data_IF_824564659694
#
_entry.id   IF_824564659694
#
_cell.length_a   1.000
_cell.length_b   1.000
_cell.length_c   1.000
_cell.angle_alpha   90.00
_cell.angle_beta   90.00
_cell.angle_gamma   90.00
#
_symmetry.space_group_name_H-M   'P 1'
#
loop_
_entity.id
_entity.type
_entity.pdbx_description
1 polymer ?
#
# COMPACT_ATOMS: atom_id res chain seq x y z
N UNK A 1 17.75 1.96 4.25
CA UNK A 1 17.31 2.37 3.29
C UNK A 1 16.46 0.89 2.44
N UNK A 2 15.02 1.19 2.40
CA UNK A 2 14.74 0.05 1.49
C UNK A 2 14.85 -0.14 -0.17
N UNK A 3 16.15 -1.00 -0.12
CA UNK A 3 16.60 -1.01 -1.85
C UNK A 3 15.61 -2.11 -2.49
N UNK A 4 14.62 -2.90 -1.64
CA UNK A 4 13.64 -3.43 -2.39
C UNK A 4 13.25 -2.89 -3.69
N UNK A 5 13.26 -3.16 -5.10
CA UNK A 5 12.59 -2.51 -6.14
C UNK A 5 11.67 -3.82 -6.92
N UNK A 6 11.05 -4.78 -5.62
CA UNK A 6 9.70 -5.29 -5.86
C UNK A 6 8.70 -4.74 -5.47
N UNK A 7 7.61 -4.51 -6.33
CA UNK A 7 6.44 -3.76 -6.76
C UNK A 7 5.56 -4.57 -4.82
N UNK A 8 4.88 -4.01 -3.99
CA UNK A 8 4.32 -4.24 -3.04
C UNK A 8 3.30 -5.06 -3.87
N UNK A 9 3.29 -6.59 -3.61
CA UNK A 9 2.06 -7.41 -3.93
C UNK A 9 1.42 -7.51 -2.49
N UNK A 10 -0.32 -6.58 -2.96
CA UNK A 10 -1.40 -7.87 -2.24
C UNK A 10 -1.44 -8.73 -1.51
N UNK A 11 -0.59 -9.20 -0.39
CA UNK A 11 -0.81 -10.52 0.58
C UNK A 11 -1.40 -10.47 1.48
N UNK A 12 -2.85 -11.49 1.47
CA UNK A 12 -3.60 -11.98 2.31
C UNK A 12 -2.57 -12.57 3.92
N UNK A 13 -2.30 -11.13 4.62
CA UNK A 13 -1.75 -11.77 5.87
C UNK A 13 -2.54 -13.18 6.78
N UNK A 14 -2.14 -14.03 7.24
CA UNK A 14 -3.04 -14.87 8.20
C UNK A 14 -2.62 -14.37 9.69
N UNK A 15 -3.72 -14.57 10.25
CA UNK A 15 -4.15 -14.48 11.67
C UNK A 15 -2.73 -14.27 13.01
N UNK A 16 -2.25 -15.34 12.10
CA UNK A 16 -0.79 -15.44 13.14
C UNK A 16 0.59 -14.48 12.51
N UNK A 17 0.50 -13.84 11.29
CA UNK A 17 1.47 -13.68 10.68
C UNK A 17 1.61 -12.16 11.24
N UNK A 18 2.80 -11.79 11.81
CA UNK A 18 2.61 -10.59 12.51
C UNK A 18 3.16 -9.39 11.71
N UNK A 19 2.80 -9.73 10.64
CA UNK A 19 2.94 -8.43 9.08
C UNK A 19 2.34 -8.56 8.16
N UNK A 20 2.54 -7.85 7.30
CA UNK A 20 1.71 -8.25 5.81
C UNK A 20 0.11 -7.56 5.49
N UNK A 21 -0.08 -6.96 6.75
CA UNK A 21 -1.81 -6.75 6.41
C UNK A 21 -2.05 -4.60 6.19
N UNK A 22 -0.54 -4.05 6.24
CA UNK A 22 -0.19 -3.14 5.60
C UNK A 22 -1.16 -2.42 4.35
N UNK A 23 -0.82 -3.23 2.74
CA UNK A 23 -1.11 -3.07 1.95
C UNK A 23 -2.67 -3.54 2.05
N UNK A 24 -3.23 -4.92 2.72
CA UNK A 24 -4.81 -4.92 2.62
C UNK A 24 -5.65 -3.79 3.40
N UNK A 25 -4.88 -3.22 4.38
CA UNK A 25 -5.62 -2.04 5.14
C UNK A 25 -5.61 -0.72 4.25
N UNK A 26 -4.35 -0.29 3.03
CA UNK A 26 -4.52 0.48 2.41
C UNK A 26 -5.10 0.64 1.42
N UNK A 27 -5.57 -0.69 0.52
CA UNK A 27 -6.47 -1.18 -0.23
C UNK A 27 -8.19 -1.23 0.15
N UNK A 28 -8.25 -1.90 1.35
CA UNK A 28 -9.43 -0.96 1.71
C UNK A 28 -9.85 -0.17 2.09
N UNK A 29 -9.31 0.62 2.69
CA UNK A 29 -9.53 2.52 2.92
C UNK A 29 -9.33 3.28 1.98
N UNK A 30 -8.73 3.08 0.35
CA UNK A 30 -8.21 4.03 -0.18
C UNK A 30 -8.98 3.60 -1.31
N UNK A 31 -9.57 5.15 -2.67
CA UNK A 31 -10.47 5.22 -3.85
C UNK A 31 -9.28 3.77 -4.82
N UNK A 32 -7.54 4.44 -4.51
CA UNK A 32 -6.82 3.98 -5.25
C UNK A 32 -5.50 4.10 -5.06
N UNK A 33 -4.53 3.39 -4.86
CA UNK A 33 -3.42 3.30 -4.10
C UNK A 33 -2.65 2.14 -5.41
N UNK A 34 -0.85 2.73 -5.00
CA UNK A 34 0.11 2.66 -5.98
C UNK A 34 1.26 2.54 -6.25
N UNK A 35 1.90 2.68 -6.95
CA UNK A 35 3.67 2.70 -6.29
C UNK A 35 4.04 3.10 -7.70
N UNK A 36 5.12 4.31 -7.09
CA UNK A 36 6.29 4.89 -7.69
C UNK A 36 7.50 4.60 -7.68
N UNK A 37 8.50 3.86 -8.81
CA UNK A 37 9.91 3.64 -8.87
C UNK A 37 10.61 5.08 -8.30
N UNK A 38 11.44 5.15 -7.38
CA UNK A 38 12.53 6.65 -6.79
C UNK A 38 13.64 6.38 -7.11
N UNK A 39 14.58 6.59 -7.71
CA UNK A 39 16.08 6.71 -7.90
C UNK A 39 16.97 6.24 -6.47
N UNK A 40 16.11 6.09 -5.19
CA UNK A 40 16.55 5.62 -4.15
C UNK A 40 15.76 4.44 -3.56
N UNK A 41 14.07 4.07 -3.85
CA UNK A 41 13.52 3.75 -3.48
C UNK A 41 12.40 3.14 -4.27
N UNK A 42 11.19 3.15 -3.28
CA UNK A 42 10.19 3.12 -4.18
C UNK A 42 9.06 4.22 -3.33
N UNK A 43 7.83 4.75 -4.07
CA UNK A 43 6.86 5.67 -3.25
C UNK A 43 5.48 4.90 -3.48
N UNK A 44 4.99 4.51 -1.74
CA UNK A 44 3.34 4.32 -2.03
C UNK A 44 2.65 5.19 -1.84
N UNK A 45 1.39 5.70 -3.00
CA UNK A 45 0.81 6.39 -2.59
C UNK A 45 -0.71 5.98 -2.97
N UNK A 46 -1.79 6.72 -2.15
CA UNK A 46 -3.05 6.89 -2.18
C UNK A 46 -3.81 7.75 -2.08
N UNK A 47 -5.11 7.79 -2.99
CA UNK A 47 -6.21 8.54 -2.90
C UNK A 47 -7.02 7.87 -1.91
N UNK A 48 -7.16 9.20 -1.26
CA UNK A 48 -8.43 8.62 -0.26
C UNK A 48 -10.00 9.61 -0.48
N UNK A 49 -10.88 8.94 0.36
CA UNK A 49 -12.20 9.76 -0.49
C UNK A 49 -12.09 11.30 0.43
N UNK A 50 -12.60 12.34 0.21
CA UNK A 50 -12.83 13.80 1.16
C UNK A 50 -13.94 13.74 1.50
N UNK A 51 -14.57 13.10 1.56
CA UNK A 51 -16.09 12.69 2.79
C UNK A 51 -17.42 14.00 1.81
N UNK A 52 -16.59 14.42 0.74
CA UNK A 52 -17.76 15.31 0.22
C UNK A 52 -18.96 14.80 -0.95
N UNK A 53 -18.78 13.41 -0.71
CA UNK A 53 -19.57 12.46 -1.79
C UNK A 53 -20.72 11.88 -0.96
N UNK A 54 -21.60 13.00 -0.90
CA UNK A 54 -22.57 12.63 0.02
C UNK A 54 -23.96 14.08 -0.22
#
# INVERSE_FOLDING_TARGET
MDTSRVHPVLRQADADDAGGRGLTMIDALTHSWGTDPLPGGKCVWCELPTGTDT
#
